data_IF_074300112343
#
_entry.id   IF_074300112343
#
_cell.length_a   1.000
_cell.length_b   1.000
_cell.length_c   1.000
_cell.angle_alpha   90.00
_cell.angle_beta   90.00
_cell.angle_gamma   90.00
#
_symmetry.space_group_name_H-M   'P 1'
#
loop_
_entity.id
_entity.type
_entity.pdbx_description
1 polymer ?
#
# COMPACT_ATOMS: atom_id res chain seq x y z
N UNK A 1 21.37 -54.32 -15.39
CA UNK A 1 20.48 -53.36 -16.58
C UNK A 1 21.54 -53.13 -17.70
N UNK A 2 20.67 -53.24 -18.53
CA UNK A 2 21.05 -52.93 -20.11
C UNK A 2 21.44 -51.25 -20.27
N UNK A 3 22.44 -51.06 -20.88
CA UNK A 3 23.23 -49.29 -20.95
C UNK A 3 21.73 -48.20 -21.91
N UNK A 4 20.32 -49.14 -22.74
CA UNK A 4 19.55 -48.43 -22.27
C UNK A 4 18.23 -48.30 -21.31
N UNK A 5 18.45 -49.11 -20.22
CA UNK A 5 17.25 -48.66 -19.29
C UNK A 5 18.17 -47.53 -18.29
N UNK A 6 19.32 -47.57 -18.03
CA UNK A 6 20.22 -46.87 -17.30
C UNK A 6 20.14 -45.25 -17.81
N UNK A 7 19.98 -45.06 -19.56
CA UNK A 7 19.74 -43.80 -20.18
C UNK A 7 17.86 -43.50 -20.02
N UNK A 8 17.28 -44.62 -19.79
CA UNK A 8 15.69 -44.29 -19.83
C UNK A 8 15.35 -43.74 -18.17
N UNK A 9 15.94 -44.21 -17.41
CA UNK A 9 15.92 -43.77 -15.58
C UNK A 9 16.41 -42.31 -15.77
N UNK A 10 17.81 -42.09 -16.22
CA UNK A 10 18.38 -41.02 -16.17
C UNK A 10 17.49 -39.53 -16.88
N UNK A 11 17.15 -40.00 -17.85
CA UNK A 11 15.96 -38.95 -18.44
C UNK A 11 14.77 -39.03 -17.70
N UNK A 12 14.41 -39.53 -17.18
CA UNK A 12 13.15 -39.72 -16.61
C UNK A 12 13.27 -39.07 -15.24
N UNK A 13 14.76 -39.46 -14.41
CA UNK A 13 14.87 -38.73 -12.56
C UNK A 13 14.98 -36.89 -13.06
N UNK A 14 15.50 -36.51 -14.32
CA UNK A 14 15.72 -35.62 -14.73
C UNK A 14 14.38 -34.71 -15.23
N UNK A 15 13.49 -35.42 -16.12
CA UNK A 15 12.48 -34.02 -16.12
C UNK A 15 11.36 -34.42 -15.05
N UNK A 16 11.33 -35.62 -13.64
CA UNK A 16 10.56 -35.56 -12.75
C UNK A 16 11.04 -34.31 -11.74
N UNK A 17 12.36 -34.48 -11.76
CA UNK A 17 13.23 -34.00 -10.84
C UNK A 17 12.93 -31.91 -11.06
N UNK A 18 13.10 -31.68 -12.50
CA UNK A 18 12.23 -30.67 -13.52
C UNK A 18 11.05 -30.06 -13.10
N UNK A 19 10.09 -31.02 -13.04
CA UNK A 19 9.17 -30.77 -12.89
C UNK A 19 8.21 -30.75 -11.06
N UNK A 20 9.32 -31.41 -10.44
CA UNK A 20 9.22 -30.97 -8.73
C UNK A 20 9.72 -29.72 -8.54
N UNK A 21 10.45 -29.44 -9.36
CA UNK A 21 11.66 -27.99 -8.92
C UNK A 21 10.10 -26.87 -9.39
N UNK A 22 9.58 -27.36 -10.60
CA UNK A 22 8.27 -26.07 -11.01
C UNK A 22 7.50 -26.01 -9.83
N UNK A 23 7.32 -27.08 -9.43
CA UNK A 23 6.21 -26.98 -8.69
C UNK A 23 6.73 -26.97 -7.69
N UNK A 24 7.21 -26.83 -6.72
CA UNK A 24 8.00 -25.87 -5.72
C UNK A 24 8.25 -24.83 -5.78
N UNK A 25 8.35 -23.94 -6.80
CA UNK A 25 8.68 -22.93 -6.86
C UNK A 25 7.12 -22.27 -7.08
N UNK A 26 5.74 -22.87 -7.93
CA UNK A 26 4.75 -22.12 -7.93
C UNK A 26 3.99 -22.70 -6.19
N UNK A 27 4.30 -23.80 -5.81
CA UNK A 27 4.10 -23.73 -4.23
C UNK A 27 4.93 -22.55 -3.51
N UNK A 28 5.59 -22.49 -3.50
CA UNK A 28 6.61 -20.91 -2.62
C UNK A 28 5.86 -20.02 -2.83
N UNK A 29 5.07 -19.92 -4.44
CA UNK A 29 4.43 -18.50 -4.56
C UNK A 29 3.15 -18.19 -4.47
N UNK A 30 2.56 -19.65 -3.52
CA UNK A 30 1.05 -19.25 -3.54
C UNK A 30 1.16 -19.57 -1.37
N UNK A 31 2.18 -19.37 -1.18
CA UNK A 31 2.62 -19.44 0.68
C UNK A 31 2.56 -18.36 0.80
N UNK A 32 2.03 -17.17 1.35
CA UNK A 32 2.26 -16.05 1.98
C UNK A 32 2.75 -15.51 3.25
N UNK A 33 4.01 -15.06 3.04
CA UNK A 33 4.80 -14.59 4.32
C UNK A 33 6.41 -14.81 4.26
N UNK A 34 7.00 -14.24 5.52
CA UNK A 34 8.08 -13.65 5.74
C UNK A 34 9.28 -14.99 4.98
N UNK A 35 9.15 -16.27 5.69
CA UNK A 35 9.41 -17.49 4.86
C UNK A 35 9.91 -17.62 3.44
N UNK A 36 9.01 -16.87 2.56
CA UNK A 36 8.99 -16.88 1.21
C UNK A 36 10.12 -15.95 0.70
N UNK A 37 10.59 -14.91 1.56
CA UNK A 37 11.14 -13.66 1.47
C UNK A 37 12.65 -14.07 1.22
N UNK A 38 12.73 -14.88 1.78
CA UNK A 38 14.32 -15.39 2.22
C UNK A 38 14.89 -16.73 1.29
N UNK A 39 13.78 -17.69 0.88
CA UNK A 39 13.94 -18.50 0.21
C UNK A 39 13.65 -18.72 -1.00
N UNK A 40 13.13 -17.37 -1.74
CA UNK A 40 13.12 -17.06 -3.24
C UNK A 40 13.91 -16.92 -4.08
N UNK A 41 15.26 -16.06 -3.30
CA UNK A 41 15.78 -15.73 -4.02
C UNK A 41 16.96 -16.83 -4.29
N UNK A 42 17.25 -18.22 -3.34
CA UNK A 42 17.69 -19.30 -3.74
C UNK A 42 17.00 -19.98 -4.54
N UNK A 43 15.76 -20.24 -4.28
CA UNK A 43 14.80 -20.79 -5.37
C UNK A 43 15.14 -20.25 -6.84
N UNK A 44 14.94 -19.02 -6.93
CA UNK A 44 15.32 -18.11 -8.53
C UNK A 44 16.49 -18.51 -8.73
N UNK A 45 17.63 -18.50 -8.21
CA UNK A 45 18.62 -19.13 -8.87
C UNK A 45 18.76 -20.69 -8.62
N UNK A 46 18.53 -21.29 -8.41
CA UNK A 46 18.60 -22.94 -8.76
C UNK A 46 17.63 -23.08 -9.71
N UNK A 47 16.16 -22.56 -9.90
CA UNK A 47 15.25 -22.50 -11.63
C UNK A 47 16.01 -22.00 -12.59
N UNK A 48 16.47 -20.82 -11.84
CA UNK A 48 17.91 -20.15 -13.23
C UNK A 48 18.94 -20.99 -14.23
N UNK A 49 19.22 -21.90 -13.10
CA UNK A 49 20.62 -22.78 -13.98
C UNK A 49 19.83 -23.84 -14.12
N UNK A 50 18.96 -24.63 -13.27
CA UNK A 50 17.88 -25.33 -14.37
C UNK A 50 17.30 -25.02 -15.38
N UNK A 51 16.58 -24.50 -15.76
CA UNK A 51 16.51 -23.22 -16.76
C UNK A 51 17.56 -23.09 -17.86
N UNK A 52 18.75 -22.83 -17.72
CA UNK A 52 20.19 -22.56 -18.50
C UNK A 52 20.85 -24.27 -19.07
N UNK A 53 20.96 -25.17 -17.59
CA UNK A 53 20.90 -26.22 -17.86
C UNK A 53 19.82 -27.10 -19.29
N UNK A 54 18.90 -26.93 -19.24
CA UNK A 54 17.74 -27.45 -19.70
C UNK A 54 18.00 -26.81 -20.99
N UNK A 55 18.47 -25.73 -21.48
CA UNK A 55 18.49 -25.18 -22.93
C UNK A 55 19.80 -25.29 -23.48
N UNK A 56 21.06 -25.63 -22.67
CA UNK A 56 21.92 -25.99 -23.18
C UNK A 56 21.68 -27.56 -23.83
N UNK A 57 21.65 -28.32 -22.95
CA UNK A 57 21.05 -29.84 -23.36
C UNK A 57 19.79 -29.92 -24.66
N UNK A 58 18.98 -28.95 -24.53
CA UNK A 58 18.75 -29.15 -26.02
C UNK A 58 19.06 -28.22 -27.10
N UNK A 59 19.79 -27.60 -27.00
CA UNK A 59 21.08 -26.69 -27.56
C UNK A 59 22.00 -27.27 -28.70
N UNK A 60 22.60 -28.47 -27.57
CA UNK A 60 23.19 -29.77 -27.68
C UNK A 60 22.90 -30.58 -28.47
N UNK A 61 21.63 -31.00 -28.17
CA UNK A 61 20.91 -32.30 -29.10
C UNK A 61 20.45 -31.88 -30.34
N UNK A 62 20.14 -30.90 -30.71
CA UNK A 62 20.04 -29.55 -32.33
C UNK A 62 20.84 -29.42 -32.64
N UNK A 63 21.85 -29.01 -32.23
CA UNK A 63 23.50 -29.12 -32.96
C UNK A 63 23.72 -30.79 -33.24
N UNK A 64 23.84 -31.72 -32.30
CA UNK A 64 24.19 -32.80 -32.72
C UNK A 64 23.31 -33.43 -34.32
N UNK A 65 21.85 -33.13 -33.92
CA UNK A 65 21.23 -33.66 -34.89
C UNK A 65 21.34 -33.04 -36.10
N UNK A 66 21.77 -31.68 -36.32
CA UNK A 66 21.92 -30.71 -37.42
C UNK A 66 23.29 -31.27 -38.29
N UNK A 67 24.28 -31.51 -37.33
CA UNK A 67 25.56 -31.94 -37.94
C UNK A 67 25.70 -33.41 -38.14
N UNK A 68 24.57 -34.70 -37.61
CA UNK A 68 24.28 -35.77 -38.28
C UNK A 68 23.70 -35.81 -39.53
N UNK A 69 23.02 -34.80 -39.82
CA UNK A 69 21.84 -34.47 -41.06
C UNK A 69 23.26 -34.07 -41.95
N UNK A 70 24.22 -33.11 -41.57
CA UNK A 70 25.27 -32.84 -42.33
C UNK A 70 26.34 -33.91 -43.11
N UNK A 71 26.09 -34.84 -42.11
CA UNK A 71 27.12 -35.77 -42.49
C UNK A 71 26.81 -37.40 -42.96
N UNK A 72 25.28 -37.18 -43.76
CA UNK A 72 25.00 -38.09 -44.51
C UNK A 72 24.91 -39.36 -44.17
N UNK A 73 24.85 -40.08 -42.89
CA UNK A 73 25.15 -41.66 -42.21
C UNK A 73 23.65 -42.26 -42.92
N UNK A 74 23.50 -43.45 -43.58
CA UNK A 74 22.13 -43.84 -43.69
C UNK A 74 21.43 -43.85 -42.17
N UNK A 75 20.31 -43.71 -41.69
CA UNK A 75 19.28 -44.00 -40.89
C UNK A 75 19.05 -42.72 -40.38
N UNK A 76 20.09 -41.10 -40.67
CA UNK A 76 20.33 -40.52 -39.81
C UNK A 76 19.10 -39.25 -40.49
N UNK A 77 18.49 -39.08 -41.51
CA UNK A 77 17.54 -38.45 -42.48
C UNK A 77 15.85 -39.15 -41.66
N UNK A 78 16.12 -40.48 -41.60
CA UNK A 78 14.24 -40.58 -41.17
C UNK A 78 14.32 -40.01 -39.77
N UNK A 79 15.54 -40.23 -38.50
CA UNK A 79 15.40 -40.04 -37.07
C UNK A 79 15.43 -38.18 -36.67
N UNK A 80 15.64 -37.85 -38.36
CA UNK A 80 16.18 -36.02 -38.57
C UNK A 80 14.35 -35.73 -38.63
N UNK A 81 14.05 -36.29 -39.30
CA UNK A 81 12.58 -36.15 -40.25
C UNK A 81 11.26 -36.29 -38.89
N UNK A 82 11.30 -37.83 -38.03
CA UNK A 82 10.55 -38.05 -36.72
C UNK A 82 10.77 -37.07 -36.06
N UNK A 83 12.30 -36.58 -35.57
CA UNK A 83 12.78 -35.44 -34.64
C UNK A 83 11.81 -34.05 -35.18
N UNK A 84 11.84 -34.04 -36.44
CA UNK A 84 11.36 -32.47 -36.76
C UNK A 84 10.25 -32.35 -36.55
N UNK A 85 9.36 -33.79 -36.62
CA UNK A 85 7.36 -33.46 -36.58
C UNK A 85 7.44 -33.14 -35.34
N UNK A 86 7.93 -34.49 -34.10
CA UNK A 86 7.92 -34.22 -32.77
C UNK A 86 8.12 -32.69 -32.66
N UNK A 87 9.49 -32.07 -33.20
CA UNK A 87 9.77 -30.61 -32.22
C UNK A 87 8.63 -29.84 -32.60
N UNK A 88 8.79 -29.73 -33.51
CA UNK A 88 7.26 -28.94 -34.33
C UNK A 88 5.92 -28.58 -33.18
N UNK A 89 5.64 -30.13 -33.10
CA UNK A 89 4.10 -30.32 -32.72
C UNK A 89 4.89 -30.01 -31.32
N UNK A 90 5.74 -29.96 -30.38
CA UNK A 90 6.11 -29.82 -29.14
C UNK A 90 6.18 -28.34 -28.90
N UNK A 91 7.15 -27.76 -29.83
CA UNK A 91 8.22 -26.13 -29.57
C UNK A 91 6.85 -25.09 -30.12
N UNK A 92 6.24 -25.93 -30.94
CA UNK A 92 5.10 -24.58 -31.82
C UNK A 92 4.18 -24.12 -30.96
N UNK A 93 2.86 -24.62 -30.35
CA UNK A 93 2.56 -24.51 -29.46
C UNK A 93 2.58 -23.76 -28.02
N UNK A 94 3.92 -24.59 -27.86
CA UNK A 94 4.35 -23.71 -26.54
C UNK A 94 4.94 -22.51 -26.67
N UNK A 95 5.65 -22.05 -27.71
CA UNK A 95 5.99 -20.90 -28.01
C UNK A 95 4.80 -19.85 -27.82
N UNK A 96 3.42 -20.48 -28.74
CA UNK A 96 2.70 -19.66 -29.15
C UNK A 96 2.00 -19.32 -27.55
N UNK A 97 1.95 -20.26 -26.69
CA UNK A 97 1.04 -20.29 -25.59
C UNK A 97 2.42 -19.18 -24.86
N UNK A 98 3.37 -19.64 -24.43
CA UNK A 98 4.68 -18.35 -23.62
C UNK A 98 4.12 -17.20 -24.33
N UNK A 99 4.21 -16.67 -25.34
CA UNK A 99 4.02 -15.42 -26.35
C UNK A 99 2.31 -14.92 -25.92
N UNK A 100 1.61 -15.53 -26.03
CA UNK A 100 0.28 -14.86 -25.16
C UNK A 100 0.13 -14.74 -24.21
N UNK A 101 1.05 -15.65 -23.31
CA UNK A 101 0.80 -15.62 -21.55
C UNK A 101 1.84 -14.45 -21.09
N UNK A 102 2.78 -14.69 -22.10
CA UNK A 102 3.82 -13.45 -21.47
C UNK A 102 3.21 -11.81 -22.09
N UNK A 103 2.21 -11.59 -23.11
CA UNK A 103 1.56 -10.51 -23.35
C UNK A 103 0.63 -10.32 -22.20
N UNK A 104 0.13 -11.13 -21.87
CA UNK A 104 -1.37 -10.85 -20.54
C UNK A 104 -0.76 -10.76 -19.80
N UNK A 105 0.29 -11.14 -18.85
CA UNK A 105 1.18 -11.35 -17.93
C UNK A 105 1.68 -9.59 -17.84
N UNK A 106 2.11 -9.31 -18.39
CA UNK A 106 2.84 -7.89 -18.47
C UNK A 106 2.45 -6.87 -18.79
N UNK A 107 1.04 -6.79 -19.37
CA UNK A 107 -0.24 -5.92 -19.53
C UNK A 107 -0.70 -5.92 -18.49
N UNK A 108 -1.34 -7.33 -17.81
CA UNK A 108 -2.20 -7.35 -16.76
C UNK A 108 -1.50 -6.65 -15.08
N UNK A 109 -0.43 -7.34 -15.42
CA UNK A 109 0.30 -6.57 -13.43
C UNK A 109 0.64 -5.04 -14.02
N UNK A 110 0.67 -4.85 -15.89
CA UNK A 110 1.17 -2.74 -15.34
C UNK A 110 -0.44 -2.41 -15.27
N UNK A 111 -1.70 -2.87 -15.94
CA UNK A 111 -2.87 -2.03 -15.83
C UNK A 111 -3.64 -2.23 -14.00
N UNK A 112 -3.51 -3.56 -13.48
CA UNK A 112 -3.81 -3.82 -12.34
C UNK A 112 -3.15 -2.78 -11.01
N UNK A 113 -1.28 -2.61 -11.14
CA UNK A 113 -0.83 -1.69 -11.03
C UNK A 113 -0.71 -0.24 -11.17
N UNK A 114 -1.46 0.20 -12.51
CA UNK A 114 -1.47 1.07 -13.28
C UNK A 114 -1.93 2.33 -12.55
N UNK A 115 -1.38 3.78 -12.83
CA UNK A 115 -1.35 4.85 -12.14
C UNK A 115 -3.42 5.20 -11.63
N UNK A 116 -3.79 4.69 -12.18
CA UNK A 116 -5.27 4.74 -11.71
C UNK A 116 -5.56 4.42 -10.47
N UNK A 117 -5.14 3.65 -9.87
CA UNK A 117 -5.57 3.00 -8.53
C UNK A 117 -4.44 4.14 -7.69
N UNK A 118 -3.35 4.14 -8.20
CA UNK A 118 -2.41 5.12 -7.28
C UNK A 118 -3.12 6.56 -7.04
N UNK A 119 -3.46 7.35 -8.19
CA UNK A 119 -4.12 8.33 -8.39
C UNK A 119 -5.28 8.42 -7.85
N UNK A 120 -6.17 7.30 -7.75
CA UNK A 120 -7.94 7.22 -7.29
C UNK A 120 -7.27 7.01 -5.09
N UNK A 121 -6.00 6.42 -4.83
CA UNK A 121 -5.67 6.76 -3.65
C UNK A 121 -5.45 7.77 -3.47
N UNK A 122 -4.23 8.56 -3.81
CA UNK A 122 -4.07 9.88 -4.13
C UNK A 122 -4.99 11.12 -3.64
N UNK A 123 -5.90 11.21 -4.95
CA UNK A 123 -6.70 11.98 -4.79
C UNK A 123 -7.52 11.47 -3.53
N UNK A 124 -8.16 10.40 -2.88
CA UNK A 124 -8.70 9.98 -2.17
C UNK A 124 -7.94 10.66 -0.78
N UNK A 125 -6.87 10.30 -0.40
CA UNK A 125 -5.96 10.94 0.17
C UNK A 125 -6.27 12.44 0.75
N UNK A 126 -5.73 13.31 -0.60
CA UNK A 126 -5.93 14.41 -0.97
C UNK A 126 -7.76 15.29 -0.44
N UNK A 127 -8.61 14.58 -0.84
CA UNK A 127 -10.01 15.13 -0.73
C UNK A 127 -10.02 14.50 0.80
N UNK A 128 -9.29 13.21 1.75
CA UNK A 128 -9.81 13.25 3.00
C UNK A 128 -9.48 14.61 3.52
N UNK A 129 -8.15 15.23 3.37
CA UNK A 129 -7.00 16.11 3.89
C UNK A 129 -7.60 16.97 3.74
N UNK A 130 -8.07 17.49 2.34
CA UNK A 130 -8.25 18.97 2.02
C UNK A 130 -10.20 19.13 3.27
N UNK A 131 -10.50 18.29 3.33
CA UNK A 131 -11.87 18.48 3.56
C UNK A 131 -11.90 18.22 5.45
N UNK A 132 -11.13 17.89 5.72
CA UNK A 132 -10.51 17.89 7.35
C UNK A 132 -9.90 19.01 7.63
N UNK A 133 -8.88 19.77 6.46
CA UNK A 133 -8.14 20.83 6.66
C UNK A 133 -9.88 22.12 6.49
N UNK A 134 -10.38 22.14 6.10
CA UNK A 134 -11.90 22.90 5.53
C UNK A 134 -12.17 22.86 6.73
N UNK A 135 -12.89 22.08 7.76
CA UNK A 135 -13.48 22.03 9.04
C UNK A 135 -12.65 22.45 10.31
N UNK A 136 -10.91 22.66 9.88
CA UNK A 136 -10.46 23.02 10.76
C UNK A 136 -10.13 24.92 10.59
N UNK A 137 -10.29 24.99 9.50
CA UNK A 137 -10.28 26.52 9.22
C UNK A 137 -12.29 26.92 9.42
N UNK A 138 -13.19 26.42 8.88
CA UNK A 138 -14.53 26.58 9.48
C UNK A 138 -14.55 26.75 11.02
N UNK A 139 -13.93 25.97 11.81
CA UNK A 139 -13.92 25.65 13.12
C UNK A 139 -13.05 27.04 13.90
N UNK A 140 -11.82 26.84 13.05
CA UNK A 140 -11.40 28.44 13.88
C UNK A 140 -11.65 29.87 13.30
N UNK A 141 -12.81 29.69 12.50
CA UNK A 141 -13.68 31.38 11.95
C UNK A 141 -14.75 31.10 13.03
N UNK A 142 -15.00 29.89 13.30
CA UNK A 142 -16.58 30.15 14.43
C UNK A 142 -15.75 30.68 15.46
N UNK A 143 -14.43 30.10 16.55
CA UNK A 143 -13.77 30.37 17.12
C UNK A 143 -13.71 32.04 17.20
N UNK A 144 -13.09 32.48 15.74
CA UNK A 144 -12.87 33.66 16.22
C UNK A 144 -13.78 34.54 16.47
N UNK A 145 -15.54 34.46 15.78
CA UNK A 145 -16.74 34.87 15.76
C UNK A 145 -17.16 34.95 17.50
N UNK A 146 -16.89 34.24 18.09
CA UNK A 146 -17.12 33.53 19.40
C UNK A 146 -16.72 34.44 19.95
N UNK A 147 -14.78 34.56 19.95
CA UNK A 147 -13.69 35.61 20.63
C UNK A 147 -14.21 36.51 20.16
N UNK A 148 -14.59 37.43 19.41
CA UNK A 148 -14.87 38.37 19.28
C UNK A 148 -16.43 39.04 19.57
N UNK A 149 -17.46 38.26 19.81
CA UNK A 149 -18.55 38.22 20.73
C UNK A 149 -17.95 38.49 21.97
N UNK A 150 -17.18 37.65 22.51
CA UNK A 150 -17.13 37.16 24.11
C UNK A 150 -15.95 38.55 24.34
N UNK A 151 -15.58 38.89 23.86
CA UNK A 151 -14.74 40.75 23.83
C UNK A 151 -16.20 41.61 24.11
N UNK A 152 -17.27 41.80 23.31
CA UNK A 152 -17.97 42.63 22.97
C UNK A 152 -18.63 42.83 24.33
N UNK A 153 -19.08 41.62 25.07
CA UNK A 153 -19.57 41.13 26.14
C UNK A 153 -18.65 42.13 27.34
N UNK A 154 -17.76 41.94 27.06
CA UNK A 154 -16.49 42.42 28.24
C UNK A 154 -16.86 43.89 28.70
N UNK A 155 -17.17 44.39 27.24
CA UNK A 155 -18.21 45.94 27.37
C UNK A 155 -19.29 46.17 27.71
N UNK A 156 -19.65 45.89 28.85
CA UNK A 156 -21.37 46.34 29.60
C UNK A 156 -21.20 47.69 28.79
N UNK A 157 -22.69 48.14 29.09
CA UNK A 157 -23.43 49.19 28.65
C UNK A 157 -22.88 50.03 29.59
N UNK A 158 -21.52 50.84 28.89
CA UNK A 158 -21.27 51.85 29.21
C UNK A 158 -21.26 52.90 30.07
N UNK A 159 -21.06 51.78 31.18
CA UNK A 159 -20.72 52.48 33.02
C UNK A 159 -19.15 51.98 33.53
N UNK A 160 -18.61 52.90 33.79
CA UNK A 160 -17.49 53.19 34.61
C UNK A 160 -17.67 51.49 35.54
N UNK A 161 -17.08 50.55 35.38
CA UNK A 161 -16.96 49.46 36.59
C UNK A 161 -18.10 48.20 36.73
N UNK A 162 -19.17 48.56 35.37
CA UNK A 162 -20.09 47.29 35.64
C UNK A 162 -19.51 45.88 34.50
N UNK A 163 -18.17 44.88 35.66
CA UNK A 163 -17.84 44.51 34.69
C UNK A 163 -18.53 42.57 35.38
N UNK A 164 -18.90 42.75 33.94
CA UNK A 164 -19.49 40.96 33.61
C UNK A 164 -18.30 40.28 33.50
N UNK A 165 -18.22 39.29 34.42
CA UNK A 165 -16.92 38.27 34.36
C UNK A 165 -17.17 37.38 33.09
N UNK A 166 -16.15 37.52 32.51
CA UNK A 166 -16.60 36.16 31.42
C UNK A 166 -16.70 35.08 32.31
N UNK A 167 -17.92 34.38 32.26
CA UNK A 167 -18.28 33.24 33.24
C UNK A 167 -18.59 32.24 32.50
N UNK A 168 -18.87 30.73 32.84
CA UNK A 168 -19.31 29.52 32.56
C UNK A 168 -20.62 29.57 31.54
N UNK A 169 -21.58 30.45 32.01
CA UNK A 169 -22.82 31.40 31.28
C UNK A 169 -22.52 31.89 30.20
N UNK A 170 -21.54 32.72 29.86
CA UNK A 170 -21.59 33.40 28.66
C UNK A 170 -20.90 32.80 27.46
N UNK A 171 -20.12 31.41 27.87
CA UNK A 171 -19.20 30.52 27.20
C UNK A 171 -20.13 29.53 26.98
N UNK A 172 -21.25 29.34 27.38
CA UNK A 172 -22.48 28.23 27.42
C UNK A 172 -23.22 29.00 26.17
N UNK A 173 -24.03 30.59 26.45
CA UNK A 173 -24.15 30.88 24.94
C UNK A 173 -23.92 30.94 23.73
N UNK A 174 -22.09 31.19 23.94
CA UNK A 174 -21.34 31.02 22.77
C UNK A 174 -21.27 29.74 22.24
N UNK A 175 -21.18 28.68 22.54
CA UNK A 175 -21.33 27.32 22.67
C UNK A 175 -22.60 27.28 22.05
N UNK A 176 -23.49 27.28 22.21
CA UNK A 176 -24.84 27.21 22.09
C UNK A 176 -25.31 27.85 20.57
N UNK A 177 -24.91 28.92 20.75
CA UNK A 177 -24.96 29.58 19.50
C UNK A 177 -24.26 29.30 18.41
N UNK A 178 -23.33 28.45 17.79
CA UNK A 178 -22.11 28.24 17.10
C UNK A 178 -22.13 27.02 16.96
N UNK A 179 -23.56 26.07 17.64
CA UNK A 179 -23.04 24.84 17.69
C UNK A 179 -22.56 24.02 17.82
N UNK A 180 -21.66 23.90 18.45
CA UNK A 180 -20.13 23.48 18.86
C UNK A 180 -20.62 22.39 20.25
N UNK A 181 -20.06 21.10 20.35
CA UNK A 181 -20.05 20.21 21.89
C UNK A 181 -19.32 20.79 22.75
N UNK A 182 -18.20 21.72 22.60
CA UNK A 182 -17.36 22.10 23.64
C UNK A 182 -16.63 23.40 23.48
N UNK A 183 -17.16 23.96 24.35
CA UNK A 183 -16.16 25.34 24.43
C UNK A 183 -15.26 25.67 26.14
N UNK A 184 -14.02 26.07 25.45
CA UNK A 184 -13.55 26.51 26.89
C UNK A 184 -12.71 27.87 26.91
N UNK A 185 -12.80 28.57 27.93
CA UNK A 185 -12.15 29.90 28.14
C UNK A 185 -10.46 29.52 28.44
N UNK A 186 -9.63 29.99 28.07
CA UNK A 186 -8.28 29.55 27.97
C UNK A 186 -7.48 31.14 28.71
N UNK A 187 -6.94 31.05 29.70
CA UNK A 187 -5.93 32.10 29.48
C UNK A 187 -4.72 32.17 28.97
N UNK A 188 -3.43 33.00 29.50
CA UNK A 188 -2.24 33.17 28.82
C UNK A 188 -1.43 32.02 28.33
N UNK A 189 -1.31 31.26 28.94
CA UNK A 189 -0.66 29.84 28.99
C UNK A 189 -1.15 28.54 28.57
N UNK A 190 -2.40 28.87 28.11
CA UNK A 190 -3.38 27.65 28.04
C UNK A 190 -3.85 27.00 29.26
N UNK A 191 -3.99 27.89 30.44
CA UNK A 191 -4.85 27.66 31.41
C UNK A 191 -5.65 27.52 31.18
N UNK A 192 -6.88 26.76 31.46
CA UNK A 192 -8.03 26.44 31.71
C UNK A 192 -8.77 27.73 32.47
N UNK A 193 -9.67 28.62 32.30
CA UNK A 193 -10.41 29.39 33.34
C UNK A 193 -11.96 29.27 33.38
N UNK A 194 -12.52 28.40 32.18
CA UNK A 194 -14.09 28.11 32.53
C UNK A 194 -14.15 27.06 31.12
N UNK A 195 -15.05 26.30 31.09
CA UNK A 195 -15.18 25.38 30.04
C UNK A 195 -16.70 25.45 29.89
N UNK A 196 -17.18 24.91 29.04
CA UNK A 196 -18.81 25.06 29.00
C UNK A 196 -18.86 23.86 27.60
N UNK A 197 -19.72 22.82 27.85
CA UNK A 197 -20.03 21.40 26.98
C UNK A 197 -20.26 19.91 27.59
N UNK A 198 -20.15 19.01 26.87
CA UNK A 198 -20.92 17.89 27.29
C UNK A 198 -20.25 16.37 26.95
N UNK A 199 -19.24 16.73 26.28
CA UNK A 199 -18.28 15.77 25.56
C UNK A 199 -16.97 15.18 26.01
N UNK A 200 -16.75 15.65 27.67
CA UNK A 200 -16.02 15.63 28.84
C UNK A 200 -16.39 14.51 29.11
N UNK A 201 -15.90 13.00 28.96
CA UNK A 201 -15.74 11.89 29.40
C UNK A 201 -13.86 12.23 30.49
N UNK A 202 -13.59 13.41 30.15
CA UNK A 202 -12.00 13.33 30.96
C UNK A 202 -12.88 15.04 31.90
N UNK A 203 -12.88 14.68 33.20
CA UNK A 203 -13.16 15.60 34.09
C UNK A 203 -12.24 17.45 34.34
N UNK A 204 -11.05 17.38 33.04
CA UNK A 204 -10.40 18.45 32.58
C UNK A 204 -9.72 18.45 31.43
N UNK A 205 -9.95 19.77 30.99
CA UNK A 205 -9.87 19.62 30.15
C UNK A 205 -8.94 19.73 29.44
N UNK A 206 -8.19 19.10 28.27
CA UNK A 206 -6.65 19.09 27.93
C UNK A 206 -5.93 20.22 27.31
N UNK A 207 -4.62 20.80 28.13
CA UNK A 207 -4.15 21.80 27.28
C UNK A 207 -4.11 21.99 25.65
N UNK A 208 -4.05 22.77 25.03
CA UNK A 208 -3.61 23.08 23.93
C UNK A 208 -2.38 23.27 23.53
N UNK A 209 -1.96 22.74 22.74
CA UNK A 209 0.10 22.66 22.43
C UNK A 209 0.25 24.19 22.09
N UNK A 210 1.87 24.36 22.67
CA UNK A 210 1.95 25.73 22.72
C UNK A 210 2.42 26.32 21.57
N UNK A 211 2.45 25.26 20.42
CA UNK A 211 2.83 25.74 18.96
C UNK A 211 1.02 26.84 18.40
N UNK A 212 -0.04 26.16 18.74
CA UNK A 212 -1.30 26.13 18.23
C UNK A 212 -1.76 27.65 19.20
N UNK A 213 -1.17 28.04 19.95
CA UNK A 213 -1.39 29.40 21.08
C UNK A 213 -0.13 30.05 20.69
N UNK A 214 0.33 30.05 20.46
CA UNK A 214 1.77 31.03 20.29
C UNK A 214 1.21 31.55 18.25
N UNK A 215 0.44 30.44 17.37
CA UNK A 215 -0.20 30.68 15.98
C UNK A 215 -1.62 31.63 16.11
N UNK A 216 -2.25 31.48 17.34
CA UNK A 216 -3.60 31.91 17.89
C UNK A 216 -3.47 33.39 18.19
N UNK A 217 -2.13 33.82 19.08
CA UNK A 217 -1.98 35.08 19.20
C UNK A 217 -0.66 35.79 18.11
N UNK A 218 -0.06 35.65 16.75
CA UNK A 218 0.13 35.74 15.82
C UNK A 218 -1.16 36.25 14.66
N UNK A 219 -1.53 35.17 14.27
CA UNK A 219 -2.92 35.40 13.43
C UNK A 219 -4.14 35.16 13.87
N UNK A 220 -4.37 36.08 14.98
CA UNK A 220 -6.02 36.18 15.90
C UNK A 220 -6.62 34.61 15.98
N UNK A 221 -6.53 33.62 14.91
CA UNK A 221 -6.48 32.37 15.14
C UNK A 221 -6.28 31.07 14.65
N UNK A 222 -6.30 30.00 15.27
CA UNK A 222 -5.46 28.83 15.05
C UNK A 222 -6.71 27.72 14.77
N UNK A 223 -6.04 26.75 14.17
CA UNK A 223 -7.18 25.16 14.29
C UNK A 223 -6.44 24.24 13.61
N UNK A 224 -6.15 22.96 14.41
CA UNK A 224 -5.52 21.88 14.14
C UNK A 224 -6.50 20.68 14.44
N UNK A 225 -6.24 19.83 13.74
CA UNK A 225 -6.68 18.24 13.71
C UNK A 225 -6.09 17.65 14.42
N UNK A 226 -6.22 16.64 15.92
CA UNK A 226 -5.38 16.14 16.34
C UNK A 226 -6.59 14.40 16.36
N UNK A 227 -5.30 13.63 16.94
CA UNK A 227 -6.32 12.07 17.34
C UNK A 227 -6.27 11.68 15.94
N UNK A 228 -5.47 11.74 14.55
CA UNK A 228 -5.81 11.08 13.42
C UNK A 228 -4.54 9.69 13.46
N UNK A 229 -3.22 10.61 13.93
CA UNK A 229 -1.63 10.08 14.03
C UNK A 229 -1.47 9.43 14.75
N UNK A 230 -2.43 9.54 15.94
CA UNK A 230 -1.64 8.83 17.30
C UNK A 230 -2.65 7.92 17.51
N UNK A 231 -1.76 6.36 17.55
CA UNK A 231 -2.26 5.40 18.37
C UNK A 231 -2.62 4.99 19.59
N UNK A 232 -4.15 4.44 19.34
CA UNK A 232 -5.29 4.34 20.10
C UNK A 232 -4.77 3.36 21.23
N UNK A 233 -4.93 3.92 22.93
CA UNK A 233 -4.76 2.69 23.85
C UNK A 233 -4.99 1.60 23.18
N UNK A 234 -4.97 0.95 23.99
CA UNK A 234 -5.33 -1.39 23.70
C UNK A 234 -6.81 -1.02 24.19
N UNK A 235 -7.57 -1.08 23.42
CA UNK A 235 -8.91 -1.22 23.66
C UNK A 235 -9.55 0.02 23.86
N UNK A 236 -9.46 1.26 22.75
CA UNK A 236 -9.67 2.04 22.75
C UNK A 236 -10.11 2.03 20.75
N UNK A 237 -11.17 2.94 20.92
CA UNK A 237 -11.80 3.24 19.46
C UNK A 237 -10.93 4.59 19.15
N UNK A 238 -9.91 4.41 17.89
CA UNK A 238 -9.42 5.67 17.46
C UNK A 238 -10.72 6.92 17.17
N UNK A 239 -10.26 7.86 17.53
CA UNK A 239 -11.04 9.03 17.78
C UNK A 239 -10.11 10.40 17.30
N UNK A 240 -10.76 10.84 16.31
CA UNK A 240 -10.08 12.61 16.16
C UNK A 240 -11.24 13.68 16.35
N UNK A 241 -10.57 15.16 16.54
CA UNK A 241 -11.02 16.13 16.87
C UNK A 241 -10.55 17.02 16.04
N UNK A 242 -11.51 18.04 15.38
CA UNK A 242 -10.92 19.70 15.53
C UNK A 242 -10.61 20.44 16.56
N UNK A 243 -9.21 20.76 16.79
CA UNK A 243 -9.29 22.24 18.18
C UNK A 243 -8.90 23.38 17.49
N UNK A 244 -9.60 24.41 17.57
CA UNK A 244 -9.79 25.54 17.02
C UNK A 244 -8.86 26.85 18.78
N UNK A 245 -8.79 27.66 18.36
CA UNK A 245 -8.10 28.37 19.29
C UNK A 245 -8.09 30.14 18.86
N UNK A 246 -8.78 30.88 19.15
CA UNK A 246 -9.04 32.39 19.03
C UNK A 246 -8.50 32.96 20.01
N UNK A 247 -7.82 34.01 19.92
CA UNK A 247 -7.36 35.25 21.10
C UNK A 247 -8.80 36.19 21.19
N UNK A 248 -9.17 36.03 22.44
CA UNK A 248 -10.30 37.38 22.93
C UNK A 248 -10.08 38.60 22.91
N UNK A 249 -10.40 39.72 21.58
CA UNK A 249 -9.80 40.59 22.05
C UNK A 249 -10.19 41.36 23.35
N UNK A 250 -9.05 42.43 23.61
CA UNK A 250 -9.18 43.26 24.77
C UNK A 250 -9.27 44.47 24.59
N UNK A 251 -10.16 44.96 24.30
CA UNK A 251 -10.47 46.76 24.10
C UNK A 251 -9.99 47.80 25.31
N UNK A 252 -10.17 47.07 26.71
CA UNK A 252 -9.83 47.50 27.73
C UNK A 252 -8.60 48.39 27.72
N UNK A 253 -8.10 49.25 27.85
CA UNK A 253 -7.26 50.68 27.56
C UNK A 253 -7.36 50.47 29.87
N UNK A 254 -5.94 49.37 30.07
CA UNK A 254 -5.46 49.30 31.15
C UNK A 254 -4.19 49.85 30.71
N UNK A 255 -4.21 51.51 31.75
CA UNK A 255 -2.64 52.04 32.37
C UNK A 255 -1.76 51.64 33.05
N UNK A 256 -2.27 50.36 33.69
CA UNK A 256 -0.95 50.13 34.63
C UNK A 256 -1.05 48.83 35.22
N UNK A 257 -1.72 47.61 34.46
CA UNK A 257 -1.35 46.22 34.58
C UNK A 257 -0.83 45.13 33.52
N UNK A 258 -0.15 44.02 33.28
CA UNK A 258 -0.19 43.05 32.59
C UNK A 258 -1.74 42.88 32.07
N UNK A 259 -1.80 43.39 30.26
CA UNK A 259 -3.34 42.64 29.50
C UNK A 259 -3.26 41.40 29.90
N UNK A 260 -4.11 40.71 30.60
CA UNK A 260 -4.82 39.70 30.49
C UNK A 260 -5.18 38.55 29.17
N UNK A 261 -4.45 38.39 28.56
CA UNK A 261 -4.81 37.22 27.42
C UNK A 261 -5.59 36.53 27.43
N UNK A 262 -6.86 36.27 26.76
CA UNK A 262 -7.80 35.02 26.54
C UNK A 262 -7.79 34.43 25.33
N UNK A 263 -7.99 33.50 25.50
CA UNK A 263 -8.80 32.76 23.89
C UNK A 263 -9.74 31.78 24.62
N UNK A 264 -10.40 31.82 23.64
CA UNK A 264 -11.52 30.81 23.02
C UNK A 264 -11.20 29.88 22.46
N UNK A 265 -11.29 28.58 23.12
CA UNK A 265 -10.41 27.36 22.54
C UNK A 265 -12.40 26.70 22.32
N UNK A 266 -12.48 25.98 20.80
CA UNK A 266 -13.36 25.42 20.09
C UNK A 266 -12.95 23.64 20.22
N UNK A 267 -13.82 23.24 20.60
CA UNK A 267 -13.63 21.46 20.09
C UNK A 267 -14.70 20.70 19.68
N UNK A 268 -14.60 20.40 18.31
CA UNK A 268 -15.52 19.49 17.26
C UNK A 268 -14.77 18.36 17.01
N UNK A 269 -15.65 17.20 17.44
CA UNK A 269 -14.97 15.53 17.57
C UNK A 269 -15.18 15.47 15.78
N UNK A 270 -14.63 14.87 15.09
CA UNK A 270 -14.83 14.15 14.01
C UNK A 270 -15.53 12.66 13.83
N UNK A 271 -16.59 12.53 12.94
CA UNK A 271 -17.79 11.84 13.05
C UNK A 271 -16.69 10.45 12.74
N UNK A 272 -17.13 9.50 13.61
CA UNK A 272 -16.39 8.16 14.12
C UNK A 272 -16.48 7.33 12.13
N UNK A 273 -17.49 7.44 11.55
CA UNK A 273 -17.21 6.83 10.30
C UNK A 273 -16.49 7.59 9.07
N UNK A 274 -15.68 9.40 9.54
CA UNK A 274 -14.98 9.96 8.54
C UNK A 274 -13.44 9.68 9.14
N UNK A 275 -13.22 9.31 10.47
CA UNK A 275 -12.22 8.78 10.47
C UNK A 275 -12.01 7.22 10.60
N UNK A 276 -12.85 6.12 10.56
CA UNK A 276 -12.78 4.84 9.78
C UNK A 276 -12.64 5.15 8.68
N UNK A 277 -13.12 6.01 8.13
CA UNK A 277 -12.79 5.96 6.46
C UNK A 277 -11.14 6.49 6.18
N UNK A 278 -11.12 7.62 6.71
CA UNK A 278 -9.85 8.21 6.47
C UNK A 278 -8.30 7.31 6.82
N UNK A 279 -8.26 6.61 7.73
CA UNK A 279 -7.54 5.70 8.30
C UNK A 279 -7.45 4.42 7.61
N UNK A 280 -8.99 3.43 6.99
CA UNK A 280 -9.12 2.60 5.89
C UNK A 280 -8.13 3.21 4.48
N UNK A 281 -8.24 4.70 3.73
CA UNK A 281 -7.71 5.13 2.92
C UNK A 281 -6.24 4.84 3.31
N UNK A 282 -5.60 5.50 4.49
CA UNK A 282 -4.44 5.47 5.02
C UNK A 282 -3.71 4.52 4.56
N UNK A 283 -4.44 3.25 5.38
CA UNK A 283 -4.01 1.87 5.43
C UNK A 283 -3.07 1.25 3.80
N UNK A 284 -5.09 1.27 2.74
CA UNK A 284 -4.50 1.00 1.56
C UNK A 284 -3.49 1.63 0.89
N UNK A 285 -3.33 2.78 1.56
CA UNK A 285 -1.99 3.43 0.34
C UNK A 285 -1.00 3.20 0.77
N UNK A 286 -0.75 3.34 2.35
CA UNK A 286 0.65 2.20 2.27
C UNK A 286 0.68 0.83 1.72
N UNK A 287 -0.22 0.10 1.67
CA UNK A 287 -0.21 -1.27 1.49
C UNK A 287 0.41 -1.62 0.16
N UNK A 288 -0.62 -0.38 -0.45
CA UNK A 288 -0.66 -0.26 -2.82
C UNK A 288 0.92 -0.21 -2.12
N UNK A 289 1.72 1.19 -1.73
CA UNK A 289 2.75 1.58 -1.84
C UNK A 289 4.23 0.59 -1.54
N UNK A 290 3.99 -0.79 -0.50
CA UNK A 290 4.79 -1.50 -0.41
C UNK A 290 4.45 -2.56 -1.20
N UNK A 291 3.70 -3.20 -1.88
CA UNK A 291 2.87 -4.09 -2.94
C UNK A 291 3.66 -3.29 -4.22
N UNK A 292 3.50 -2.19 -4.78
CA UNK A 292 3.73 -1.55 -6.07
C UNK A 292 5.72 -1.71 -5.65
N UNK A 293 6.51 -1.33 -4.80
CA UNK A 293 7.47 -1.85 -4.85
C UNK A 293 8.25 -3.29 -4.86
N UNK A 294 7.57 -4.02 -4.91
CA UNK A 294 7.63 -5.60 -5.19
C UNK A 294 6.49 -5.87 -6.64
N UNK A 295 6.29 -4.76 -7.64
CA UNK A 295 5.82 -5.19 -9.21
C UNK A 295 6.91 -5.90 -9.77
N UNK A 296 8.04 -5.64 -9.79
CA UNK A 296 9.66 -5.83 -10.36
C UNK A 296 9.22 -7.10 -10.23
N UNK A 297 8.99 -7.57 -8.84
CA UNK A 297 9.73 -9.16 -8.52
C UNK A 297 8.69 -9.96 -9.14
N UNK A 298 7.06 -9.86 -8.75
CA UNK A 298 6.23 -10.60 -9.36
C UNK A 298 6.10 -10.49 -10.85
N UNK A 299 6.30 -9.89 -11.54
CA UNK A 299 6.54 -9.87 -13.18
C UNK A 299 7.68 -10.82 -13.41
N UNK A 300 8.90 -10.66 -12.92
CA UNK A 300 10.26 -11.37 -12.95
C UNK A 300 9.79 -12.95 -12.36
N UNK A 301 8.87 -13.40 -11.37
CA UNK A 301 8.65 -14.39 -11.38
C UNK A 301 7.63 -15.40 -11.99
N UNK A 302 6.61 -14.48 -12.27
CA UNK A 302 5.66 -15.10 -13.22
C UNK A 302 6.27 -15.69 -14.72
N UNK A 303 6.96 -14.65 -15.18
CA UNK A 303 7.49 -14.94 -16.52
C UNK A 303 8.88 -15.62 -16.61
N UNK A 304 9.62 -16.13 -14.81
CA UNK A 304 10.49 -17.14 -15.11
C UNK A 304 9.90 -18.50 -15.43
N UNK A 305 8.48 -18.83 -14.63
CA UNK A 305 7.76 -20.01 -14.11
C UNK A 305 7.13 -20.30 -15.67
N UNK A 306 6.81 -19.18 -16.52
CA UNK A 306 6.55 -19.91 -18.14
C UNK A 306 7.70 -20.24 -18.76
N UNK A 307 8.81 -19.48 -18.60
CA UNK A 307 9.78 -19.81 -19.29
C UNK A 307 10.23 -21.45 -19.12
N UNK A 308 10.32 -21.70 -17.56
CA UNK A 308 10.62 -23.05 -17.12
C UNK A 308 9.65 -24.17 -17.65
N UNK A 309 8.48 -23.87 -17.89
CA UNK A 309 7.65 -24.97 -17.80
C UNK A 309 7.60 -24.93 -19.44
N UNK A 310 8.09 -23.84 -20.20
CA UNK A 310 8.62 -23.68 -21.92
C UNK A 310 9.25 -24.90 -21.64
N UNK A 311 10.38 -24.57 -21.44
CA UNK A 311 11.65 -25.36 -21.42
C UNK A 311 11.64 -26.79 -20.91
N UNK A 312 10.59 -27.12 -20.04
CA UNK A 312 10.57 -28.10 -19.60
C UNK A 312 9.75 -29.07 -20.72
N UNK A 313 8.62 -28.49 -21.42
CA UNK A 313 7.86 -29.19 -22.13
C UNK A 313 8.33 -29.38 -23.23
N UNK A 314 9.46 -28.24 -23.65
CA UNK A 314 10.31 -28.80 -24.73
C UNK A 314 11.16 -30.18 -24.87
N UNK A 315 11.83 -30.07 -23.59
CA UNK A 315 12.82 -30.93 -23.49
C UNK A 315 11.83 -32.20 -23.47
N UNK A 316 10.69 -32.67 -22.63
CA UNK A 316 10.09 -33.47 -22.71
C UNK A 316 9.59 -33.86 -24.14
N UNK A 317 9.30 -33.20 -25.01
CA UNK A 317 8.92 -33.15 -26.49
C UNK A 317 10.38 -34.13 -27.07
N UNK A 318 11.08 -33.55 -27.34
CA UNK A 318 12.29 -33.94 -27.57
C UNK A 318 12.83 -35.38 -26.96
N UNK A 319 12.78 -35.28 -25.39
CA UNK A 319 13.23 -37.11 -25.34
C UNK A 319 12.21 -38.12 -25.92
N UNK A 320 10.72 -37.93 -25.92
CA UNK A 320 9.68 -38.24 -26.55
C UNK A 320 10.22 -38.77 -28.23
N UNK A 321 10.16 -37.71 -29.03
CA UNK A 321 11.19 -38.02 -29.92
C UNK A 321 12.23 -38.61 -30.18
N UNK A 322 13.06 -38.88 -29.36
CA UNK A 322 14.20 -39.80 -29.26
C UNK A 322 13.87 -40.76 -29.09
N UNK A 323 13.24 -41.48 -28.00
CA UNK A 323 13.26 -42.57 -27.68
C UNK A 323 12.52 -43.15 -28.61
N UNK A 324 10.75 -42.61 -29.19
CA UNK A 324 10.28 -43.08 -30.04
C UNK A 324 10.59 -43.75 -31.37
N UNK A 325 11.09 -42.23 -31.63
CA UNK A 325 12.98 -42.69 -32.80
C UNK A 325 13.41 -43.88 -32.76
N UNK A 326 14.27 -44.06 -31.69
CA UNK A 326 15.29 -45.48 -31.67
C UNK A 326 14.54 -46.25 -31.06
N UNK A 327 12.75 -46.62 -31.07
CA UNK A 327 12.42 -47.85 -30.68
C UNK A 327 12.17 -48.22 -32.39
N UNK A 328 11.26 -47.16 -32.75
CA UNK A 328 10.98 -47.42 -34.51
C UNK A 328 12.23 -47.66 -35.52
N UNK A 329 13.64 -47.05 -35.27
CA UNK A 329 14.65 -47.45 -36.23
C UNK A 329 15.27 -48.09 -35.51
N UNK A 330 15.55 -49.02 -34.36
CA UNK A 330 16.14 -50.22 -33.83
C UNK A 330 15.72 -51.89 -34.65
N UNK A 331 14.22 -52.09 -35.00
CA UNK A 331 14.13 -53.48 -35.74
C UNK A 331 14.45 -53.24 -37.17
N UNK A 332 15.18 -52.01 -37.99
CA UNK A 332 15.44 -51.55 -39.35
C UNK A 332 16.85 -51.78 -39.63
N UNK A 333 17.66 -51.98 -38.80
CA UNK A 333 19.34 -52.16 -38.61
C UNK A 333 19.31 -53.40 -38.52
#
# INVERSE_FOLDING_TARGET
MTKSARWALLVSAVAVLGAALVLAFVLSLSTTGWLAERHFVWLFWVNVAVAGFLSVVILLGALRLVTRLRSGKFGSRLLAKLAGVFALVGVVPGLLIYGVSYQFVTRSIDSWFDVQVAQALDAGLALGRSTLDAAAADLATKARNGAERLGDLRVGDGRPGDRTPLGPLALERVRSQLDVPDAVLLGANGQVLSSAGGSNSALVPERPSASLLRQARQSRTAGVLEGLDDEPPPGARPSARVRAVALVPNTEINLGGPTEERFLMLVQPVPDALVANALAVQAAYREYQQRALARDGLRRMVVGTLTLSLLLSVFGALLLAVTLGNQIVRPLL
#
